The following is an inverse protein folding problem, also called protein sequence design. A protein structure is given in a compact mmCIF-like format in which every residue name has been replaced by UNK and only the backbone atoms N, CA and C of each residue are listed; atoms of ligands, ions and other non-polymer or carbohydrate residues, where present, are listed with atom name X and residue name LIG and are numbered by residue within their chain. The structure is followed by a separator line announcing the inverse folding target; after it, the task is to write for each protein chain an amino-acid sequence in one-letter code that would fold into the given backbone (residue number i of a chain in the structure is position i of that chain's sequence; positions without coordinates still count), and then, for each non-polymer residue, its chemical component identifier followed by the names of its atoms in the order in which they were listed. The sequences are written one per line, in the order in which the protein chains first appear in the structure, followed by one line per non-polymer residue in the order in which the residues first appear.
data_IF_891650295864
#
_entry.id   IF_891650295864
#
_cell.length_a   1.000
_cell.length_b   1.000
_cell.length_c   1.000
_cell.angle_alpha   90.00
_cell.angle_beta   90.00
_cell.angle_gamma   90.00
#
_symmetry.space_group_name_H-M   'P 1'
#
loop_
_entity.id
_entity.type
_entity.pdbx_description
1 polymer ?
#
# COMPACT_ATOMS: atom_id res chain seq x y z
N UNK A 1 36.78 -53.21 -48.88
CA UNK A 1 35.53 -52.56 -47.98
C UNK A 1 36.23 -51.18 -47.28
N UNK A 2 36.77 -50.59 -47.71
CA UNK A 2 35.40 -48.97 -48.51
C UNK A 2 34.77 -48.61 -47.01
N UNK A 3 35.27 -47.65 -47.08
CA UNK A 3 35.57 -46.29 -47.95
C UNK A 3 36.08 -45.11 -47.62
N UNK A 4 36.56 -44.30 -47.81
CA UNK A 4 37.34 -43.18 -47.40
C UNK A 4 36.16 -41.77 -47.63
N UNK A 5 36.31 -40.65 -47.06
CA UNK A 5 35.93 -39.14 -47.50
C UNK A 5 37.21 -38.71 -46.70
N UNK A 6 37.76 -37.65 -47.68
CA UNK A 6 38.50 -36.17 -47.15
C UNK A 6 38.38 -35.75 -48.04
N UNK A 7 37.86 -34.24 -47.97
CA UNK A 7 38.06 -33.42 -49.28
C UNK A 7 38.03 -31.50 -48.68
N UNK A 8 38.88 -30.95 -49.29
CA UNK A 8 39.51 -29.70 -49.08
C UNK A 8 38.09 -28.57 -49.74
N UNK A 9 38.67 -26.75 -49.18
CA UNK A 9 38.38 -26.36 -50.17
C UNK A 9 37.47 -25.58 -51.06
N UNK A 10 36.92 -24.69 -50.96
CA UNK A 10 37.29 -23.50 -51.81
C UNK A 10 36.73 -21.81 -51.23
N UNK A 11 37.45 -20.91 -51.37
CA UNK A 11 36.55 -19.56 -51.33
C UNK A 11 35.74 -19.21 -52.39
N UNK A 12 34.87 -18.20 -52.30
CA UNK A 12 34.36 -17.04 -52.95
C UNK A 12 33.86 -16.29 -52.58
N UNK A 13 34.37 -14.93 -52.30
CA UNK A 13 33.58 -13.65 -52.22
C UNK A 13 33.28 -13.05 -53.60
N UNK A 14 32.10 -12.35 -54.02
CA UNK A 14 32.77 -10.87 -54.45
C UNK A 14 31.57 -9.77 -54.13
N UNK A 15 32.35 -8.73 -54.20
CA UNK A 15 31.53 -7.41 -54.49
C UNK A 15 30.18 -6.52 -53.99
N UNK A 16 30.57 -5.45 -53.32
CA UNK A 16 30.62 -4.22 -53.43
C UNK A 16 29.64 -3.18 -54.55
N UNK A 17 28.72 -2.57 -53.71
CA UNK A 17 28.17 -1.79 -54.54
C UNK A 17 28.19 -0.32 -53.86
N UNK A 18 28.35 0.65 -53.96
CA UNK A 18 28.52 1.70 -54.30
C UNK A 18 27.11 2.55 -54.07
N UNK A 19 26.33 4.08 -53.59
CA UNK A 19 26.51 4.92 -53.44
C UNK A 19 25.88 5.83 -52.53
N UNK A 20 25.34 7.13 -52.15
CA UNK A 20 26.56 8.20 -52.96
C UNK A 20 26.32 9.37 -52.20
N UNK A 21 26.84 9.84 -51.48
CA UNK A 21 26.86 11.28 -50.83
C UNK A 21 26.31 12.07 -51.75
N UNK A 22 25.75 13.43 -51.31
CA UNK A 22 26.01 14.61 -52.23
C UNK A 22 26.58 15.90 -50.97
N UNK A 23 27.92 16.14 -51.38
CA UNK A 23 28.59 16.89 -50.99
C UNK A 23 27.89 18.40 -51.30
N UNK A 24 28.14 19.88 -50.72
CA UNK A 24 28.04 20.75 -51.22
C UNK A 24 27.65 21.99 -50.29
N UNK A 25 28.25 22.46 -49.38
CA UNK A 25 29.72 24.13 -49.62
C UNK A 25 28.47 25.16 -49.79
N UNK A 26 28.99 25.69 -48.32
CA UNK A 26 28.53 27.02 -48.29
C UNK A 26 29.10 27.99 -47.04
N UNK A 27 30.46 28.41 -47.23
CA UNK A 27 31.64 29.58 -46.50
C UNK A 27 30.64 30.42 -46.09
N UNK A 28 31.56 30.78 -44.79
CA UNK A 28 30.72 32.63 -44.35
C UNK A 28 31.66 32.80 -42.89
N UNK A 29 33.05 33.07 -43.12
CA UNK A 29 33.36 33.88 -41.94
C UNK A 29 32.77 35.02 -42.21
N UNK A 30 32.47 35.80 -40.49
CA UNK A 30 33.65 37.09 -40.21
C UNK A 30 33.39 37.28 -38.66
N UNK A 31 34.24 37.88 -37.88
CA UNK A 31 34.81 39.18 -37.38
C UNK A 31 34.70 38.61 -35.68
N UNK A 32 35.85 38.34 -35.04
CA UNK A 32 36.71 38.90 -33.75
C UNK A 32 36.19 40.44 -33.53
N UNK A 33 35.87 40.74 -32.62
CA UNK A 33 36.62 41.84 -31.62
C UNK A 33 36.64 41.26 -30.43
N UNK A 34 37.61 42.25 -29.36
CA UNK A 34 37.80 41.50 -28.06
C UNK A 34 37.90 43.11 -27.15
N UNK A 35 38.16 42.87 -25.74
CA UNK A 35 38.21 43.86 -25.06
C UNK A 35 36.87 44.13 -24.28
N UNK A 36 36.39 44.05 -22.55
CA UNK A 36 37.82 43.82 -21.92
C UNK A 36 37.10 44.91 -20.68
N UNK A 37 37.49 44.78 -19.52
CA UNK A 37 37.28 45.30 -18.03
C UNK A 37 35.95 45.21 -17.82
N UNK A 38 35.53 45.25 -16.15
CA UNK A 38 36.36 45.08 -15.13
C UNK A 38 35.62 45.65 -14.34
N UNK A 39 35.17 44.81 -13.25
CA UNK A 39 34.46 45.16 -11.93
C UNK A 39 33.71 44.08 -10.88
N UNK A 40 34.33 43.95 -9.70
CA UNK A 40 34.05 43.77 -8.71
C UNK A 40 33.14 44.15 -8.07
N UNK A 41 31.35 43.44 -7.58
CA UNK A 41 30.78 44.31 -6.54
C UNK A 41 30.10 43.04 -6.10
N UNK A 42 29.52 42.17 -4.73
CA UNK A 42 29.11 41.12 -4.39
C UNK A 42 27.07 41.85 -4.55
N UNK A 43 26.75 40.72 -4.39
CA UNK A 43 24.75 41.07 -3.82
C UNK A 43 24.77 39.99 -3.07
N UNK A 44 25.03 40.81 -1.38
CA UNK A 44 24.17 40.48 -0.26
C UNK A 44 23.06 39.04 -0.49
N UNK A 45 23.18 38.31 -0.07
CA UNK A 45 21.79 37.38 0.48
C UNK A 45 20.31 37.95 0.53
N UNK A 46 19.41 37.34 -0.12
CA UNK A 46 18.12 37.63 0.74
C UNK A 46 18.20 36.65 1.45
N UNK A 47 17.85 36.79 2.46
CA UNK A 47 16.95 36.18 3.42
C UNK A 47 15.61 35.86 2.93
N UNK A 48 15.68 34.56 3.16
CA UNK A 48 14.02 34.03 2.67
C UNK A 48 13.62 33.50 3.68
N UNK A 49 12.97 34.96 4.17
CA UNK A 49 11.65 34.20 5.36
C UNK A 49 10.82 33.80 5.01
N UNK A 50 10.72 32.01 5.72
CA UNK A 50 9.87 30.93 5.77
C UNK A 50 8.59 31.38 6.65
N UNK A 51 7.87 32.31 5.13
CA UNK A 51 6.27 32.34 5.50
C UNK A 51 5.87 31.17 5.40
N UNK A 52 5.63 30.21 6.58
CA UNK A 52 4.51 29.21 6.61
C UNK A 52 3.25 29.36 6.50
N UNK A 53 2.50 29.60 5.30
CA UNK A 53 0.82 29.44 5.21
C UNK A 53 0.87 28.46 4.89
N UNK A 54 0.18 27.56 6.64
CA UNK A 54 -0.45 26.75 6.79
C UNK A 54 -1.99 27.12 6.93
N UNK A 55 -2.53 27.31 5.75
CA UNK A 55 -3.95 27.01 5.69
C UNK A 55 -4.61 25.88 4.85
N UNK A 56 -4.86 24.83 6.02
CA UNK A 56 -6.20 23.90 5.71
C UNK A 56 -7.07 24.98 6.03
N UNK A 57 -7.71 25.30 5.27
CA UNK A 57 -8.84 25.86 5.67
C UNK A 57 -10.46 24.59 5.95
N UNK A 58 -10.49 24.35 7.39
CA UNK A 58 -11.33 23.46 7.80
C UNK A 58 -12.37 24.91 7.75
N UNK A 59 -13.72 24.36 7.11
CA UNK A 59 -14.98 25.01 7.18
C UNK A 59 -15.56 24.65 8.56
N UNK A 60 -15.66 25.21 9.37
CA UNK A 60 -16.23 24.96 10.78
C UNK A 60 -17.62 24.20 11.06
N UNK A 61 -18.33 23.19 11.56
CA UNK A 61 -19.60 22.52 11.36
C UNK A 61 -20.77 23.65 11.55
N UNK A 62 -21.45 24.11 11.29
CA UNK A 62 -22.75 24.58 11.72
C UNK A 62 -23.54 23.92 13.08
N UNK A 63 -23.97 24.24 13.90
CA UNK A 63 -24.47 23.77 14.84
C UNK A 63 -26.01 23.52 14.43
N UNK A 64 -26.42 22.24 14.94
CA UNK A 64 -27.88 21.37 15.46
C UNK A 64 -28.80 22.28 15.72
N UNK A 65 -30.11 22.84 14.82
CA UNK A 65 -31.16 23.34 15.26
C UNK A 65 -31.81 22.81 16.69
N UNK A 66 -32.32 23.03 17.55
CA UNK A 66 -33.17 22.63 18.66
C UNK A 66 -34.41 21.99 18.11
N UNK A 67 -34.28 21.07 19.06
CA UNK A 67 -35.88 20.50 18.44
C UNK A 67 -36.47 20.44 20.58
N UNK A 68 -37.51 21.46 19.95
CA UNK A 68 -38.50 21.44 20.97
C UNK A 68 -38.93 20.49 21.98
N UNK A 69 -38.82 20.29 23.67
CA UNK A 69 -39.67 19.81 24.21
C UNK A 69 -40.94 19.76 24.42
N UNK A 70 -41.87 18.73 23.95
CA UNK A 70 -43.05 19.05 24.71
C UNK A 70 -43.09 18.48 25.94
N UNK A 71 -44.64 19.07 27.03
CA UNK A 71 -44.44 18.70 28.28
C UNK A 71 -44.99 17.20 28.88
N UNK A 72 -45.02 17.16 30.40
CA UNK A 72 -45.33 16.22 30.93
C UNK A 72 -47.65 15.85 30.38
N UNK A 73 -47.48 14.93 30.81
CA UNK A 73 -48.52 14.16 31.34
C UNK A 73 -48.42 12.66 31.65
N UNK A 74 -49.33 13.14 33.22
CA UNK A 74 -48.93 11.67 34.28
C UNK A 74 -50.10 10.76 33.92
N UNK A 75 -49.83 9.77 34.48
CA UNK A 75 -50.02 8.06 34.60
C UNK A 75 -51.66 8.68 35.84
N UNK A 76 -52.50 7.17 35.22
CA UNK A 76 -53.79 7.36 35.76
C UNK A 76 -53.62 6.44 37.07
N UNK A 77 -54.50 6.42 38.03
CA UNK A 77 -54.48 5.93 39.04
C UNK A 77 -55.14 4.13 39.39
N UNK A 78 -54.20 3.43 39.86
CA UNK A 78 -54.61 2.01 40.57
C UNK A 78 -56.38 1.87 41.13
N UNK A 79 -56.96 0.81 40.86
CA UNK A 79 -57.30 -0.23 42.19
C UNK A 79 -56.77 -1.42 41.69
N UNK A 80 -56.77 -2.44 42.88
CA UNK A 80 -57.09 -2.52 44.60
C UNK A 80 -57.09 -3.65 44.88
N UNK A 81 -56.25 -4.15 45.87
CA UNK A 81 -56.68 -5.65 46.94
C UNK A 81 -56.67 -6.88 46.08
N UNK A 82 -56.08 -8.02 46.81
CA UNK A 82 -55.72 -8.20 48.28
C UNK A 82 -54.45 -9.71 47.99
N UNK A 83 -53.42 -9.14 49.09
CA UNK A 83 -53.34 -10.67 49.83
C UNK A 83 -53.22 -11.98 49.32
N UNK A 84 -52.33 -12.78 49.43
CA UNK A 84 -52.35 -13.89 50.16
C UNK A 84 -50.73 -14.75 50.22
N UNK A 85 -49.81 -15.08 51.10
CA UNK A 85 -48.84 -15.58 51.04
C UNK A 85 -49.39 -16.99 51.30
N UNK A 86 -48.69 -18.25 50.62
CA UNK A 86 -48.84 -19.79 51.10
C UNK A 86 -47.86 -20.83 50.25
N UNK A 87 -46.99 -21.66 50.90
CA UNK A 87 -46.36 -22.21 50.40
C UNK A 87 -46.59 -23.75 49.89
N UNK A 88 -45.70 -24.53 48.74
CA UNK A 88 -45.25 -25.89 48.98
C UNK A 88 -46.52 -26.67 48.10
N UNK A 89 -45.60 -27.50 47.60
CA UNK A 89 -45.79 -29.27 47.36
C UNK A 89 -46.20 -29.78 46.39
N UNK A 90 -44.76 -30.22 45.69
CA UNK A 90 -44.73 -31.47 44.83
C UNK A 90 -46.06 -32.91 44.35
N UNK A 91 -45.31 -32.97 42.82
CA UNK A 91 -45.19 -34.42 42.25
C UNK A 91 -46.42 -34.40 41.51
N UNK A 92 -46.11 -34.64 39.97
CA UNK A 92 -46.87 -35.91 39.13
C UNK A 92 -47.18 -35.76 37.62
N UNK A 93 -45.99 -36.23 37.20
CA UNK A 93 -46.70 -37.55 35.51
C UNK A 93 -46.53 -36.22 34.79
N UNK A 94 -45.41 -36.54 33.60
CA UNK A 94 -45.26 -36.25 32.03
C UNK A 94 -46.16 -37.67 31.27
N UNK A 95 -46.66 -37.66 30.13
CA UNK A 95 -45.97 -37.11 29.20
C UNK A 95 -46.20 -36.46 27.85
N UNK A 96 -45.19 -35.49 27.19
CA UNK A 96 -44.78 -35.31 26.08
C UNK A 96 -45.87 -35.18 24.83
N UNK A 97 -45.51 -34.48 23.49
CA UNK A 97 -44.71 -33.31 23.23
C UNK A 97 -45.17 -32.77 22.43
N UNK A 98 -44.96 -30.93 22.33
CA UNK A 98 -45.11 -29.95 21.17
C UNK A 98 -43.70 -29.19 21.22
N UNK A 99 -42.82 -29.80 20.15
CA UNK A 99 -41.86 -28.82 19.27
C UNK A 99 -41.56 -27.29 19.92
N UNK A 100 -40.18 -27.30 20.13
CA UNK A 100 -39.34 -26.56 20.55
C UNK A 100 -38.31 -26.43 19.45
N UNK A 101 -38.91 -25.57 18.83
CA UNK A 101 -37.56 -25.05 17.66
C UNK A 101 -36.11 -24.19 18.21
N UNK A 102 -35.41 -25.40 18.30
CA UNK A 102 -33.73 -24.94 18.98
C UNK A 102 -33.24 -24.51 17.65
N UNK A 103 -33.36 -23.03 17.81
CA UNK A 103 -32.63 -22.14 16.62
C UNK A 103 -30.79 -22.64 17.13
N UNK A 104 -30.32 -23.74 16.26
CA UNK A 104 -28.58 -23.80 16.22
C UNK A 104 -28.09 -23.24 15.26
N UNK A 105 -27.52 -22.07 16.29
CA UNK A 105 -26.48 -20.97 15.90
C UNK A 105 -25.37 -21.81 15.80
N UNK A 106 -25.45 -22.03 14.09
CA UNK A 106 -23.83 -22.61 13.66
C UNK A 106 -22.95 -21.55 14.62
N UNK A 107 -22.05 -21.56 14.99
CA UNK A 107 -20.75 -21.09 15.32
C UNK A 107 -19.49 -22.15 14.14
N UNK A 108 -19.38 -21.41 13.00
CA UNK A 108 -18.31 -22.18 12.39
C UNK A 108 -16.81 -22.03 12.73
N UNK A 109 -16.47 -22.30 14.21
CA UNK A 109 -15.30 -22.88 14.10
C UNK A 109 -14.49 -23.72 13.22
N UNK A 110 -14.21 -23.38 12.37
CA UNK A 110 -13.34 -23.68 11.27
C UNK A 110 -12.02 -24.46 11.96
N UNK A 111 -12.24 -25.65 12.57
CA UNK A 111 -10.69 -26.03 12.77
C UNK A 111 -9.58 -26.14 12.09
N UNK A 112 -8.19 -26.45 12.25
CA UNK A 112 -7.16 -26.12 11.61
C UNK A 112 -7.34 -27.13 9.94
N UNK A 113 -7.18 -26.24 8.74
CA UNK A 113 -7.29 -26.85 7.48
C UNK A 113 -5.69 -27.27 7.46
N UNK A 114 -5.46 -28.41 7.41
CA UNK A 114 -3.97 -28.53 7.21
C UNK A 114 -4.06 -27.71 5.08
N UNK A 115 -2.82 -27.48 5.00
CA UNK A 115 -3.20 -26.45 3.66
C UNK A 115 -2.63 -27.34 2.67
N UNK A 116 -2.60 -26.48 1.56
CA UNK A 116 -1.72 -27.20 -0.09
C UNK A 116 -2.56 -27.18 -0.62
N UNK A 117 -3.43 -26.67 -1.78
CA UNK A 117 -3.96 -26.76 -3.50
C UNK A 117 -4.33 -25.33 -3.61
N UNK A 118 -5.00 -24.36 -2.95
CA UNK A 118 -5.64 -23.27 -3.41
C UNK A 118 -4.41 -21.96 -3.37
N UNK A 119 -3.50 -21.85 -2.27
CA UNK A 119 -2.45 -20.97 -1.73
C UNK A 119 -1.39 -20.64 -2.68
N UNK A 120 -1.29 -21.37 -3.46
CA UNK A 120 -0.24 -21.00 -4.74
C UNK A 120 -0.52 -19.78 -5.56
N UNK A 121 -0.01 -19.24 -6.47
CA UNK A 121 -0.23 -18.32 -7.61
C UNK A 121 1.01 -18.08 -7.83
N UNK A 122 1.43 -17.67 -9.70
CA UNK A 122 2.47 -17.60 -10.37
C UNK A 122 2.56 -16.06 -9.48
N UNK A 123 3.93 -15.91 -9.29
CA UNK A 123 4.64 -14.96 -8.61
C UNK A 123 4.11 -13.61 -9.93
N UNK A 124 3.83 -12.95 -9.42
CA UNK A 124 3.49 -11.32 -9.95
C UNK A 124 4.72 -10.41 -10.82
N UNK A 125 5.51 -10.59 -9.24
CA UNK A 125 7.02 -9.98 -9.48
C UNK A 125 8.38 -10.73 -9.03
N UNK A 126 9.28 -10.66 -9.60
CA UNK A 126 10.98 -10.87 -9.04
C UNK A 126 11.05 -11.12 -7.71
N UNK A 127 10.36 -9.88 -6.85
CA UNK A 127 10.63 -10.22 -5.53
C UNK A 127 9.33 -10.73 -4.72
N UNK A 128 8.56 -11.56 -5.26
CA UNK A 128 6.89 -12.17 -4.91
C UNK A 128 6.78 -13.46 -4.46
N UNK A 129 6.53 -14.26 -3.70
CA UNK A 129 6.78 -15.87 -3.96
C UNK A 129 5.67 -16.36 -4.25
N UNK A 130 5.38 -17.50 -4.60
CA UNK A 130 4.25 -17.72 -5.15
C UNK A 130 2.90 -18.46 -4.20
N UNK A 131 2.92 -17.76 -3.13
CA UNK A 131 2.24 -17.11 -1.79
C UNK A 131 1.22 -15.61 -2.18
N UNK A 132 0.06 -15.36 -2.05
CA UNK A 132 -0.61 -14.17 -2.24
C UNK A 132 0.05 -13.47 -0.86
N UNK A 133 0.48 -12.23 -1.71
CA UNK A 133 0.47 -10.90 -0.73
C UNK A 133 1.92 -11.64 0.24
N UNK A 134 2.52 -11.80 -0.10
CA UNK A 134 3.75 -12.55 0.67
C UNK A 134 5.36 -12.52 -0.34
N UNK A 135 5.90 -12.16 0.52
CA UNK A 135 7.25 -11.22 -0.55
C UNK A 135 8.50 -12.21 0.08
N UNK A 136 9.19 -11.90 -0.76
CA UNK A 136 10.60 -12.79 0.09
C UNK A 136 11.52 -11.81 0.56
N UNK A 137 12.23 -12.68 1.93
CA UNK A 137 13.09 -11.81 2.46
C UNK A 137 14.13 -10.92 1.77
N UNK A 138 14.66 -9.98 2.80
CA UNK A 138 15.75 -8.77 2.04
C UNK A 138 17.17 -9.84 1.63
N UNK A 139 17.28 -10.43 2.62
CA UNK A 139 18.67 -11.51 2.20
C UNK A 139 18.35 -12.09 1.11
N UNK A 140 17.26 -12.98 0.79
CA UNK A 140 17.00 -13.12 -0.27
C UNK A 140 16.82 -12.70 -1.84
N UNK A 141 15.97 -11.30 -1.23
CA UNK A 141 16.01 -10.21 -2.57
C UNK A 141 17.59 -9.75 -2.77
N UNK A 142 18.39 -9.71 -1.89
CA UNK A 142 19.82 -9.29 -2.03
C UNK A 142 20.86 -10.06 -3.11
N UNK A 143 20.49 -11.59 -2.46
CA UNK A 143 21.25 -12.30 -2.64
C UNK A 143 20.70 -12.94 -4.36
N UNK A 144 20.23 -12.25 -4.66
CA UNK A 144 19.39 -12.52 -6.02
C UNK A 144 19.40 -11.38 -7.08
N UNK A 145 20.46 -10.57 -6.34
CA UNK A 145 20.74 -9.28 -6.96
C UNK A 145 19.42 -8.17 -7.26
N UNK A 146 18.26 -8.67 -6.74
CA UNK A 146 17.30 -7.46 -6.27
C UNK A 146 17.52 -6.20 -5.30
N UNK A 147 18.21 -4.94 -6.06
CA UNK A 147 18.12 -3.78 -5.49
C UNK A 147 17.47 -3.03 -6.06
N UNK A 148 16.68 -2.98 -6.35
CA UNK A 148 15.75 -1.72 -7.10
C UNK A 148 13.99 -2.71 -7.26
N UNK A 149 12.82 -1.90 -6.25
CA UNK A 149 11.65 -1.69 -7.01
C UNK A 149 11.22 -0.90 -7.72
N UNK A 150 10.67 -1.42 -8.71
CA UNK A 150 9.88 -0.03 -9.98
C UNK A 150 8.37 -0.36 -9.43
N UNK A 151 7.47 0.94 -9.90
CA UNK A 151 6.45 1.01 -9.91
C UNK A 151 5.89 1.83 -11.07
N UNK A 152 5.06 2.28 -11.36
CA UNK A 152 4.14 3.40 -12.12
C UNK A 152 3.25 4.09 -11.16
N UNK A 153 3.33 5.27 -11.12
CA UNK A 153 2.54 6.55 -10.79
C UNK A 153 1.96 6.79 -12.00
N UNK A 154 0.41 7.38 -11.45
CA UNK A 154 -0.53 8.42 -12.48
C UNK A 154 -0.89 9.37 -12.00
N UNK A 155 -0.95 10.93 -12.43
CA UNK A 155 -1.50 11.87 -12.04
C UNK A 155 -2.82 11.92 -11.66
N UNK A 156 -3.32 12.11 -10.76
CA UNK A 156 -4.54 12.30 -10.63
C UNK A 156 -5.65 13.53 -11.32
N UNK A 157 -4.56 14.34 -11.65
CA UNK A 157 -4.95 15.67 -12.64
C UNK A 157 -5.11 15.49 -14.04
N UNK A 158 -4.19 15.17 -14.72
CA UNK A 158 -3.39 15.19 -15.95
C UNK A 158 -3.47 13.82 -16.71
N UNK A 159 -3.42 12.81 -15.49
CA UNK A 159 -3.61 11.33 -15.87
C UNK A 159 -1.99 11.03 -16.81
N UNK A 160 -1.02 11.85 -16.68
CA UNK A 160 0.44 11.32 -17.13
C UNK A 160 0.97 10.54 -15.84
N UNK A 161 1.55 9.49 -16.65
CA UNK A 161 1.78 8.44 -16.23
C UNK A 161 3.75 8.22 -16.44
N UNK A 162 4.59 7.92 -15.22
CA UNK A 162 5.99 7.90 -15.20
C UNK A 162 6.26 6.21 -14.24
N UNK A 163 7.28 5.61 -14.82
CA UNK A 163 8.10 4.76 -13.37
C UNK A 163 8.64 5.30 -12.45
N UNK A 164 8.40 4.84 -11.39
CA UNK A 164 9.41 5.23 -9.91
C UNK A 164 10.05 3.69 -9.45
N UNK A 165 11.56 4.14 -9.14
CA UNK A 165 12.19 2.91 -8.66
C UNK A 165 12.44 3.61 -7.39
N UNK A 166 12.43 2.49 -6.50
CA UNK A 166 13.06 3.21 -4.89
C UNK A 166 14.69 1.83 -4.48
N UNK A 167 15.19 2.34 -4.11
CA UNK A 167 16.27 1.71 -3.37
C UNK A 167 15.84 0.53 -2.53
N UNK A 168 15.72 -0.35 -2.59
CA UNK A 168 15.34 -1.52 -1.62
C UNK A 168 16.16 -1.44 -0.09
N UNK A 169 17.17 -1.49 0.00
CA UNK A 169 17.44 -1.07 1.41
C UNK A 169 17.52 0.35 1.88
N UNK A 170 17.95 1.20 1.38
CA UNK A 170 18.00 2.52 2.17
C UNK A 170 16.10 2.91 1.92
N UNK A 171 15.03 2.34 1.36
CA UNK A 171 13.58 2.81 1.82
C UNK A 171 13.03 2.17 2.59
N UNK A 172 13.84 0.52 2.91
CA UNK A 172 13.00 0.06 3.95
C UNK A 172 13.60 0.05 5.14
N UNK A 173 14.74 0.92 5.22
CA UNK A 173 16.11 1.30 6.51
C UNK A 173 14.96 2.56 7.11
N UNK A 174 13.97 3.58 6.02
CA UNK A 174 13.38 4.26 6.39
C UNK A 174 12.36 4.17 7.09
N UNK A 175 11.39 3.26 6.18
CA UNK A 175 10.26 2.65 7.09
C UNK A 175 10.55 2.04 8.40
N UNK A 176 10.99 0.94 8.18
CA UNK A 176 11.86 0.29 9.19
C UNK A 176 12.30 0.73 10.79
N UNK A 177 12.81 2.18 9.94
CA UNK A 177 13.73 3.29 11.36
C UNK A 177 12.47 4.18 12.04
N UNK A 178 11.09 4.50 10.83
CA UNK A 178 9.87 4.57 11.52
C UNK A 178 9.31 3.83 12.53
N UNK A 179 9.31 2.79 12.15
CA UNK A 179 8.89 1.77 13.10
C UNK A 179 9.16 1.63 14.07
N UNK A 180 10.32 1.41 14.66
CA UNK A 180 11.19 1.38 15.55
C UNK A 180 10.80 2.45 16.75
N UNK A 181 10.89 4.01 15.93
CA UNK A 181 10.98 4.99 16.58
C UNK A 181 9.58 5.22 17.43
N UNK A 182 8.66 4.75 16.20
CA UNK A 182 6.90 5.17 16.71
C UNK A 182 6.13 3.85 17.43
N UNK A 183 6.73 2.93 17.40
CA UNK A 183 5.44 1.41 17.25
C UNK A 183 4.76 1.87 18.81
N UNK A 184 5.44 2.34 19.58
CA UNK A 184 4.75 2.26 20.74
C UNK A 184 3.60 3.55 21.12
N UNK A 185 3.75 4.19 19.83
CA UNK A 185 2.73 5.60 20.13
C UNK A 185 1.74 4.96 19.35
N UNK A 186 1.59 4.23 18.41
CA UNK A 186 0.63 3.84 17.22
C UNK A 186 -0.69 3.40 17.67
N UNK A 187 -0.76 2.38 19.11
CA UNK A 187 -1.83 1.68 19.26
C UNK A 187 -2.46 1.08 18.36
N UNK A 188 -2.01 0.13 17.83
CA UNK A 188 -2.51 -0.65 17.41
C UNK A 188 -3.02 0.20 15.54
N UNK A 189 -3.08 1.18 15.87
CA UNK A 189 -3.20 2.04 14.33
C UNK A 189 -2.08 2.67 13.61
N UNK A 190 -2.56 3.04 12.01
CA UNK A 190 -1.65 3.61 11.54
C UNK A 190 -1.98 5.44 11.78
N UNK A 191 -0.55 5.50 11.74
CA UNK A 191 -0.65 7.31 12.13
C UNK A 191 -0.96 7.91 11.21
N UNK A 192 -1.24 9.31 11.27
CA UNK A 192 -2.00 10.05 9.81
C UNK A 192 -0.93 10.14 9.18
N UNK A 193 0.33 10.43 8.85
CA UNK A 193 1.80 10.25 7.68
C UNK A 193 1.00 8.95 6.91
N UNK A 194 1.52 7.94 7.62
CA UNK A 194 0.34 6.64 6.61
C UNK A 194 -1.09 6.44 5.98
N UNK A 195 -1.79 7.19 6.81
CA UNK A 195 -3.03 7.42 6.33
C UNK A 195 -3.71 8.36 5.41
N UNK A 196 -2.76 9.25 4.83
CA UNK A 196 -2.73 10.40 4.08
C UNK A 196 -1.34 10.35 3.83
N UNK A 197 -1.03 9.75 2.93
CA UNK A 197 0.65 9.95 2.34
C UNK A 197 0.53 10.72 1.48
N UNK A 198 2.17 11.20 1.78
CA UNK A 198 2.43 12.45 0.58
C UNK A 198 2.72 11.50 -0.50
N UNK A 199 2.32 12.58 -1.65
CA UNK A 199 2.66 11.74 -3.22
C UNK A 199 3.44 12.37 -3.70
N UNK A 200 4.42 12.07 -4.64
CA UNK A 200 5.50 13.11 -5.78
C UNK A 200 4.57 13.64 -6.51
N UNK A 201 5.01 15.01 -6.67
CA UNK A 201 4.38 15.85 -7.68
C UNK A 201 4.87 15.49 -9.24
N UNK A 202 3.47 15.96 -10.09
CA UNK A 202 3.74 15.70 -11.37
C UNK A 202 4.56 16.55 -12.28
N UNK A 203 5.19 16.37 -12.98
CA UNK A 203 6.39 17.04 -14.25
C UNK A 203 5.49 17.83 -15.00
N UNK A 204 4.53 16.74 -15.59
CA UNK A 204 3.67 17.42 -16.70
C UNK A 204 2.58 18.75 -16.15
N UNK A 205 2.18 18.99 -15.38
CA UNK A 205 0.97 20.01 -14.73
C UNK A 205 1.46 20.69 -13.66
N UNK A 206 2.47 20.24 -12.90
CA UNK A 206 3.47 20.92 -12.13
C UNK A 206 2.63 20.46 -10.65
N UNK A 207 1.38 20.13 -10.59
CA UNK A 207 0.82 19.46 -9.47
C UNK A 207 1.49 18.80 -8.14
N UNK A 208 1.56 19.59 -6.91
CA UNK A 208 2.25 18.97 -6.13
C UNK A 208 1.33 17.60 -5.73
N UNK A 209 1.67 16.58 -4.84
CA UNK A 209 0.96 15.45 -3.93
C UNK A 209 -0.33 14.91 -5.00
N UNK A 210 -0.09 15.00 -5.68
CA UNK A 210 -1.00 14.49 -7.71
C UNK A 210 -0.38 12.68 -8.06
N UNK A 211 0.80 12.58 -7.80
CA UNK A 211 1.17 11.18 -8.56
C UNK A 211 1.09 9.85 -7.85
N UNK A 212 -0.26 9.19 -7.83
CA UNK A 212 -0.80 8.08 -7.02
C UNK A 212 0.03 6.75 -7.89
N UNK A 213 0.23 5.40 -7.23
CA UNK A 213 0.20 4.73 -7.57
C UNK A 213 -0.65 3.48 -8.65
N UNK A 214 -0.32 3.35 -9.82
CA UNK A 214 -1.54 2.38 -10.28
C UNK A 214 -1.52 1.38 -9.71
N UNK A 215 -3.10 0.85 -9.09
CA UNK A 215 -3.23 0.08 -8.16
C UNK A 215 -3.71 -1.76 -9.41
N UNK A 216 -3.27 -2.42 -9.15
CA UNK A 216 -3.82 -3.73 -10.16
C UNK A 216 -4.89 -3.77 -9.87
N UNK A 217 -5.47 -3.76 -10.70
CA UNK A 217 -7.37 -4.61 -11.00
C UNK A 217 -7.80 -5.78 -9.80
N UNK A 218 -7.02 -6.79 -10.19
CA UNK A 218 -6.77 -7.62 -9.44
C UNK A 218 -5.65 -7.92 -7.98
N UNK A 219 -6.13 -8.15 -7.01
CA UNK A 219 -6.04 -7.95 -5.90
C UNK A 219 -4.32 -8.82 -5.67
N UNK A 220 -4.21 -9.68 -6.63
CA UNK A 220 -3.22 -10.61 -6.60
C UNK A 220 -1.83 -9.93 -7.09
N UNK A 221 -2.36 -9.16 -8.03
CA UNK A 221 -1.44 -8.35 -8.82
C UNK A 221 -0.95 -6.97 -8.13
N UNK A 222 -1.12 -6.82 -6.70
CA UNK A 222 -1.02 -4.96 -5.99
C UNK A 222 0.81 -5.49 -5.82
N UNK A 223 1.49 -4.44 -6.19
CA UNK A 223 2.97 -4.44 -5.94
C UNK A 223 2.70 -3.80 -4.03
N UNK A 224 3.00 -4.91 -3.63
CA UNK A 224 2.95 -4.45 -2.02
C UNK A 224 4.21 -4.57 -1.71
N UNK A 225 5.32 -4.54 -2.11
CA UNK A 225 6.60 -4.06 -2.16
C UNK A 225 6.88 -2.54 -2.45
N UNK A 226 6.29 -2.35 -3.74
CA UNK A 226 6.35 -0.70 -3.95
C UNK A 226 5.58 0.50 -3.30
N UNK A 227 4.70 -0.59 -2.45
CA UNK A 227 3.75 0.58 -1.77
C UNK A 227 4.40 0.58 -0.63
N UNK A 228 4.48 -0.75 -0.17
CA UNK A 228 5.50 -0.39 1.23
C UNK A 228 6.41 0.87 1.40
N UNK A 229 7.61 0.62 0.41
CA UNK A 229 8.92 1.45 -0.07
C UNK A 229 8.35 2.76 0.30
N UNK A 230 7.31 2.84 -1.13
CA UNK A 230 6.82 4.82 -1.30
C UNK A 230 6.29 4.84 0.02
N UNK A 231 5.72 4.00 1.09
CA UNK A 231 5.10 4.66 2.29
C UNK A 231 3.48 4.87 1.94
N UNK A 232 3.09 4.69 0.78
CA UNK A 232 1.66 4.67 -0.26
C UNK A 232 0.62 3.39 0.07
N UNK A 233 1.04 2.90 1.08
CA UNK A 233 -0.24 2.10 1.51
C UNK A 233 -2.06 2.21 1.83
N UNK A 234 -1.68 3.86 2.04
CA UNK A 234 -2.91 4.33 2.58
C UNK A 234 -4.04 4.64 1.49
N UNK A 235 -3.14 4.61 0.31
CA UNK A 235 -3.86 4.80 -1.15
C UNK A 235 -4.68 3.07 -1.10
N UNK A 236 -4.31 2.06 -0.42
CA UNK A 236 -5.07 1.31 -0.74
C UNK A 236 -6.92 1.05 0.22
N UNK A 237 -7.68 0.78 -0.43
CA UNK A 237 -8.91 0.76 -0.28
C UNK A 237 -9.15 -0.87 0.77
N UNK A 238 -10.53 -0.50 1.78
CA UNK A 238 -10.71 -1.33 2.61
C UNK A 238 -10.64 -3.02 2.27
N UNK A 239 -10.96 -3.12 1.04
CA UNK A 239 -10.92 -4.44 0.68
C UNK A 239 -9.68 -4.69 0.16
N UNK A 240 -8.74 -4.18 0.07
CA UNK A 240 -7.51 -4.53 -0.73
C UNK A 240 -6.78 -4.63 0.58
N UNK A 241 -6.61 -4.47 2.22
CA UNK A 241 -6.38 -4.32 3.42
C UNK A 241 -6.82 -5.95 3.81
N UNK A 242 -8.01 -6.09 3.62
CA UNK A 242 -8.43 -6.98 4.49
C UNK A 242 -7.78 -8.53 3.18
N UNK A 243 -7.89 -7.93 2.33
CA UNK A 243 -7.39 -9.58 1.62
C UNK A 243 -5.63 -9.79 1.93
N UNK A 244 -5.06 -8.23 2.31
CA UNK A 244 -3.74 -8.76 2.74
C UNK A 244 -3.58 -9.76 3.65
N UNK A 245 -4.48 -9.45 5.11
CA UNK A 245 -4.69 -9.50 6.07
C UNK A 245 -5.00 -11.04 6.12
N UNK A 246 -6.08 -11.63 5.49
CA UNK A 246 -6.45 -12.70 4.73
C UNK A 246 -5.41 -14.01 4.37
N UNK A 247 -4.25 -13.21 3.91
CA UNK A 247 -3.09 -14.15 3.30
C UNK A 247 -1.74 -14.57 3.44
N UNK A 248 -1.40 -13.48 4.84
CA UNK A 248 -0.75 -13.08 5.74
C UNK A 248 -1.01 -13.77 7.23
N UNK A 249 -2.46 -14.31 7.71
CA UNK A 249 -3.13 -14.93 8.78
C UNK A 249 -3.25 -13.37 9.65
N UNK A 250 -3.23 -12.61 9.36
CA UNK A 250 -3.92 -11.72 10.40
C UNK A 250 -5.53 -11.22 10.15
N UNK A 251 -5.62 -11.03 11.78
CA UNK A 251 -7.17 -10.29 11.81
C UNK A 251 -7.52 -9.16 10.51
N UNK A 252 -8.61 -9.52 10.07
CA UNK A 252 -9.59 -8.98 8.94
C UNK A 252 -10.92 -7.90 9.64
N UNK A 253 -10.92 -8.17 11.11
CA UNK A 253 -11.76 -7.11 11.65
C UNK A 253 -11.27 -6.06 12.28
N UNK A 254 -11.65 -4.85 11.66
CA UNK A 254 -11.21 -3.14 11.86
C UNK A 254 -11.31 -2.65 10.94
N UNK A 255 -11.35 -0.87 11.62
CA UNK A 255 -11.26 0.44 10.76
C UNK A 255 -10.01 0.57 9.55
N UNK A 256 -9.90 1.07 8.56
CA UNK A 256 -8.70 1.10 7.78
C UNK A 256 -7.15 1.53 8.49
N UNK A 257 -7.61 2.24 9.38
CA UNK A 257 -6.17 2.43 9.92
C UNK A 257 -5.60 1.28 10.57
N UNK A 258 -6.60 0.35 11.13
CA UNK A 258 -6.07 -0.86 11.85
C UNK A 258 -5.31 -1.87 10.48
N UNK A 259 -6.18 -1.80 9.88
CA UNK A 259 -5.58 -2.66 8.62
C UNK A 259 -4.92 -2.20 7.87
N UNK A 260 -4.51 -1.02 8.13
CA UNK A 260 -3.22 -0.71 7.49
C UNK A 260 -1.75 -0.94 8.38
N UNK A 261 -2.12 -0.52 9.43
CA UNK A 261 -1.24 -0.73 10.39
C UNK A 261 -0.58 -2.25 10.50
N UNK A 262 -1.48 -3.14 10.19
CA UNK A 262 -1.02 -4.94 9.95
C UNK A 262 -0.34 -4.86 8.73
N UNK A 263 -0.68 -4.72 8.02
CA UNK A 263 -0.37 -4.33 6.13
C UNK A 263 0.83 -4.23 6.40
N UNK A 264 1.31 -3.17 7.06
CA UNK A 264 2.72 -2.05 7.24
C UNK A 264 3.93 -2.86 8.03
N UNK A 265 3.57 -3.79 9.08
CA UNK A 265 4.15 -4.54 10.12
C UNK A 265 4.10 -5.53 9.42
N UNK A 266 3.03 -6.30 9.00
CA UNK A 266 3.01 -7.80 8.07
C UNK A 266 3.84 -7.67 6.90
N UNK A 267 4.09 -6.48 6.14
CA UNK A 267 5.55 -6.52 5.42
C UNK A 267 6.65 -6.59 5.66
N UNK A 268 7.11 -5.63 6.85
CA UNK A 268 8.12 -5.52 7.13
C UNK A 268 8.74 -6.88 7.96
N UNK A 269 7.65 -7.67 8.72
CA UNK A 269 8.23 -9.00 8.89
C UNK A 269 8.48 -9.87 7.97
N UNK A 270 8.00 -10.03 6.69
CA UNK A 270 8.44 -10.58 5.66
C UNK A 270 9.51 -10.63 5.25
N UNK A 271 9.77 -8.96 5.16
CA UNK A 271 11.84 -8.35 4.71
C UNK A 271 12.27 -9.21 5.38
N UNK A 272 12.08 -8.27 6.68
CA UNK A 272 13.06 -8.62 7.88
C UNK A 272 12.35 -9.32 9.11
N UNK A 273 11.94 -10.54 9.25
CA UNK A 273 11.65 -11.79 10.21
C UNK A 273 12.47 -11.37 11.74
N UNK A 274 13.54 -10.64 11.43
CA UNK A 274 14.32 -10.94 12.96
C UNK A 274 13.57 -9.54 14.04
N UNK A 275 13.40 -8.73 12.90
CA UNK A 275 13.23 -7.05 13.72
C UNK A 275 11.58 -7.35 14.13
N UNK A 276 11.57 -5.94 14.93
CA UNK A 276 10.55 -6.02 15.63
C UNK A 276 9.25 -5.38 15.36
N UNK A 277 8.84 -5.99 14.33
CA UNK A 277 7.67 -6.23 13.53
C UNK A 277 6.49 -6.79 13.55
N UNK A 278 6.76 -7.37 15.14
CA UNK A 278 5.41 -8.43 15.41
C UNK A 278 4.22 -7.14 16.08
N UNK A 279 3.57 -7.97 15.22
CA UNK A 279 1.87 -6.76 15.64
C UNK A 279 1.10 -7.02 16.88
N UNK A 280 1.54 -8.31 17.68
CA UNK A 280 1.04 -8.60 18.92
C UNK A 280 2.57 -8.44 19.99
N UNK A 281 3.79 -8.22 19.83
CA UNK A 281 4.46 -7.42 20.62
C UNK A 281 4.50 -6.18 21.37
N UNK A 282 4.20 -5.70 22.49
CA UNK A 282 4.50 -4.11 22.59
C UNK A 282 5.25 -4.42 23.73
#
# INVERSE_FOLDING_TARGET
MSSSSSSSSSSSSPSHSHARLPHMKGDGDHKRRRNGEGEDIPPSHPSVELTLGLSCSRSPPSPPPSSQTPAAAQPPPHPGFSVFHGASFSNGVAPSPRFGGTRNRRNPTQGPKDGSKGELVQPAFAWSTDRRATVHTLAHLRSHGIREIRGVVQCKRCEASREIKYDLLAKFDEVAGFIRAKKHLMHDRAPPEWTCPILPGCDTCGQPNCMRPVMAQKKRYINWLFLLLGQTLGICNLDQLKYFCKHTKNHRTGAKDRLLYLTYLGLCKQLDPAGPFDPLCH
#
